data_IF_816570462638
#
_entry.id   IF_816570462638
#
_cell.length_a   1.000
_cell.length_b   1.000
_cell.length_c   1.000
_cell.angle_alpha   90.00
_cell.angle_beta   90.00
_cell.angle_gamma   90.00
#
_symmetry.space_group_name_H-M   'P 1'
#
loop_
_entity.id
_entity.type
_entity.pdbx_description
1 polymer ?
#
# COMPACT_ATOMS: atom_id res chain seq x y z
N UNK A 1 -13.93 13.66 23.61
CA UNK A 1 -14.32 14.92 24.29
C UNK A 1 -13.44 16.34 23.27
N UNK A 2 -14.60 16.76 22.88
CA UNK A 2 -14.25 18.29 22.17
C UNK A 2 -14.63 19.08 23.28
N UNK A 3 -13.71 19.91 23.22
CA UNK A 3 -12.77 20.71 24.38
C UNK A 3 -13.44 22.31 24.43
N UNK A 4 -13.85 22.25 22.76
CA UNK A 4 -14.78 23.46 22.78
C UNK A 4 -16.23 23.51 23.20
N UNK A 5 -16.95 22.29 22.96
CA UNK A 5 -18.23 22.08 23.26
C UNK A 5 -18.80 21.20 24.52
N UNK A 6 -17.67 20.28 24.99
CA UNK A 6 -18.18 20.05 25.89
C UNK A 6 -18.63 18.24 25.85
N UNK A 7 -18.86 18.10 24.40
CA UNK A 7 -19.08 17.32 23.91
C UNK A 7 -18.66 15.72 23.90
N UNK A 8 -19.27 14.68 24.70
CA UNK A 8 -18.44 13.54 24.55
C UNK A 8 -18.69 12.22 23.30
N UNK A 9 -17.44 11.80 22.80
CA UNK A 9 -18.50 10.61 21.59
C UNK A 9 -17.42 9.50 22.29
N UNK A 10 -17.85 8.19 22.22
CA UNK A 10 -17.65 7.23 22.71
C UNK A 10 -17.40 6.35 21.65
N UNK A 11 -16.16 5.35 21.46
CA UNK A 11 -16.46 4.74 20.42
C UNK A 11 -15.58 3.33 21.74
N UNK A 12 -16.60 2.03 21.63
CA UNK A 12 -16.38 0.79 22.34
C UNK A 12 -15.56 -0.30 21.33
N UNK A 13 -15.35 -1.30 22.17
CA UNK A 13 -14.82 -2.29 21.26
C UNK A 13 -13.68 -2.19 20.48
N UNK A 14 -13.05 -0.97 20.42
CA UNK A 14 -11.28 -0.55 19.66
C UNK A 14 -9.99 -1.50 20.14
N UNK A 15 -9.98 -2.10 19.20
CA UNK A 15 -8.51 -3.19 19.34
C UNK A 15 -7.43 -2.51 18.80
N UNK A 16 -7.44 -1.81 18.05
CA UNK A 16 -6.51 -0.29 17.96
C UNK A 16 -6.27 0.69 17.05
N UNK A 17 -5.93 2.15 17.93
CA UNK A 17 -5.94 3.04 17.42
C UNK A 17 -5.27 3.77 17.00
N UNK A 18 -5.07 4.82 16.52
CA UNK A 18 -3.85 5.77 15.86
C UNK A 18 -4.38 7.64 15.91
N UNK A 19 -3.93 8.27 15.99
CA UNK A 19 -4.20 9.73 15.83
C UNK A 19 -2.94 10.90 14.85
N UNK A 20 -4.01 10.71 13.65
CA UNK A 20 -2.96 12.10 13.13
C UNK A 20 -3.18 13.48 13.65
N UNK A 21 -2.38 14.21 14.58
CA UNK A 21 -2.15 15.16 15.15
C UNK A 21 -2.46 16.55 14.09
N UNK A 22 -1.98 16.63 12.91
CA UNK A 22 -2.23 17.56 11.75
C UNK A 22 -2.91 17.02 11.15
N UNK A 23 -3.71 15.82 10.94
CA UNK A 23 -4.98 15.73 9.89
C UNK A 23 -6.50 15.96 10.79
N UNK A 24 -6.51 15.84 11.80
CA UNK A 24 -7.21 16.19 13.72
C UNK A 24 -8.10 14.56 12.86
N UNK A 25 -7.60 13.50 12.78
CA UNK A 25 -7.78 12.14 12.57
C UNK A 25 -7.98 11.33 13.81
N UNK A 26 -8.88 10.41 13.90
CA UNK A 26 -8.78 9.42 15.17
C UNK A 26 -9.23 7.95 14.02
N UNK A 27 -8.31 7.09 13.90
CA UNK A 27 -8.44 5.83 13.00
C UNK A 27 -8.67 4.87 14.19
N UNK A 28 -9.33 3.72 13.70
CA UNK A 28 -9.45 2.73 14.81
C UNK A 28 -10.09 1.02 14.56
N UNK A 29 -9.69 0.28 15.04
CA UNK A 29 -10.42 -0.81 14.62
C UNK A 29 -11.16 -1.50 15.61
N UNK A 30 -12.46 -2.29 15.38
CA UNK A 30 -13.38 -3.07 16.31
C UNK A 30 -12.98 -4.32 15.34
N UNK A 31 -13.42 -5.44 16.62
CA UNK A 31 -13.49 -7.04 16.28
C UNK A 31 -14.39 -7.26 17.57
N UNK A 32 -15.65 -8.58 17.23
CA UNK A 32 -16.48 -8.20 18.40
C UNK A 32 -16.90 -9.98 18.32
N UNK A 33 -17.31 -10.07 18.72
CA UNK A 33 -17.67 -11.31 19.56
C UNK A 33 -18.84 -12.36 18.04
N UNK A 34 -19.75 -11.54 17.69
CA UNK A 34 -20.29 -11.95 16.75
C UNK A 34 -20.57 -11.28 15.49
N UNK A 35 -19.45 -10.52 14.88
CA UNK A 35 -19.28 -10.06 13.92
C UNK A 35 -19.95 -8.63 13.90
N UNK A 36 -20.50 -8.01 14.58
CA UNK A 36 -21.36 -6.55 14.68
C UNK A 36 -20.68 -5.74 14.90
N UNK A 37 -20.63 -4.25 13.62
CA UNK A 37 -19.76 -3.63 13.51
C UNK A 37 -18.18 -3.84 13.54
N UNK A 38 -17.66 -5.21 12.87
CA UNK A 38 -16.38 -5.25 12.81
C UNK A 38 -15.52 -4.84 11.49
N UNK A 39 -14.44 -4.02 11.41
CA UNK A 39 -14.06 -3.26 10.63
C UNK A 39 -12.71 -2.37 11.04
N UNK A 40 -12.33 -1.59 10.53
CA UNK A 40 -11.40 -0.35 10.46
C UNK A 40 -12.42 0.83 9.68
N UNK A 41 -11.85 1.88 10.74
CA UNK A 41 -12.93 2.99 10.82
C UNK A 41 -12.11 4.41 10.85
N UNK A 42 -12.27 5.80 10.23
CA UNK A 42 -11.56 6.83 10.69
C UNK A 42 -12.99 8.04 10.93
N UNK A 43 -12.66 8.79 11.97
CA UNK A 43 -13.39 9.69 12.49
C UNK A 43 -12.37 11.15 12.45
N UNK A 44 -12.88 12.18 11.50
CA UNK A 44 -12.37 13.37 12.01
C UNK A 44 -12.86 13.78 13.08
N UNK A 45 -11.68 14.87 13.82
CA UNK A 45 -12.11 15.13 15.21
C UNK A 45 -12.97 16.45 14.48
N UNK A 46 -13.43 16.81 13.72
CA UNK A 46 -13.88 18.35 13.11
C UNK A 46 -16.12 17.74 12.97
N UNK A 47 -16.24 16.69 12.78
CA UNK A 47 -17.29 16.49 12.71
C UNK A 47 -17.57 15.16 13.12
N UNK A 48 -16.34 14.86 14.19
CA UNK A 48 -17.44 13.35 14.67
C UNK A 48 -17.72 12.27 13.81
N UNK A 49 -17.80 12.15 12.41
CA UNK A 49 -18.42 11.16 11.52
C UNK A 49 -17.68 9.83 11.53
N UNK A 50 -18.28 8.52 12.28
CA UNK A 50 -17.62 7.64 11.90
C UNK A 50 -18.20 7.50 10.05
N UNK A 51 -16.81 6.96 9.82
CA UNK A 51 -16.51 6.91 8.31
C UNK A 51 -15.84 5.33 8.57
N UNK A 52 -16.63 4.42 7.61
CA UNK A 52 -15.51 2.78 7.02
C UNK A 52 -14.70 3.06 5.96
N UNK A 53 -13.16 2.78 6.43
CA UNK A 53 -12.38 2.53 5.56
C UNK A 53 -12.67 0.68 5.05
N UNK A 54 -12.91 -0.50 6.11
CA UNK A 54 -13.34 -1.62 6.02
C UNK A 54 -14.60 -1.66 6.70
N UNK A 55 -15.15 -2.76 6.58
CA UNK A 55 -16.60 -3.37 6.99
C UNK A 55 -16.59 -4.56 6.78
N UNK A 56 -17.48 -5.11 7.52
CA UNK A 56 -17.52 -7.24 7.31
C UNK A 56 -16.78 -7.71 8.61
N UNK A 57 -17.91 -8.74 8.93
CA UNK A 57 -17.60 -9.95 9.73
C UNK A 57 -15.98 -10.09 9.55
N UNK A 58 -14.87 -10.02 10.92
CA UNK A 58 -13.48 -10.28 10.21
C UNK A 58 -13.00 -9.93 11.79
N UNK A 59 -11.53 -10.05 11.95
CA UNK A 59 -10.45 -10.46 13.28
C UNK A 59 -9.54 -9.55 12.83
N UNK A 60 -9.88 -8.01 13.11
CA UNK A 60 -9.36 -6.55 12.49
C UNK A 60 -8.36 -6.14 14.01
N UNK A 61 -6.99 -6.61 13.68
CA UNK A 61 -6.31 -6.41 15.06
C UNK A 61 -4.99 -5.53 14.99
N UNK A 62 -4.82 -5.05 13.84
CA UNK A 62 -3.85 -4.00 13.86
C UNK A 62 -4.11 -3.07 12.59
N UNK A 63 -4.03 -1.47 12.68
CA UNK A 63 -4.12 -0.58 11.58
C UNK A 63 -2.27 0.03 12.05
N UNK A 64 -2.03 -0.17 10.52
CA UNK A 64 -0.57 1.11 10.35
C UNK A 64 -1.43 1.70 9.65
N UNK A 65 -1.60 4.19 9.93
CA UNK A 65 -1.16 4.47 9.41
C UNK A 65 0.19 5.18 8.92
N UNK A 66 0.18 5.56 7.34
CA UNK A 66 0.80 6.17 6.99
C UNK A 66 0.34 7.31 6.67
N UNK A 67 1.47 8.89 7.05
CA UNK A 67 1.00 10.55 6.46
C UNK A 67 0.72 10.24 5.30
N UNK A 68 1.85 9.92 4.64
CA UNK A 68 1.45 9.97 2.77
C UNK A 68 1.13 9.07 2.31
N UNK A 69 0.21 7.74 3.51
CA UNK A 69 -0.33 6.64 2.03
C UNK A 69 1.11 5.60 1.35
N UNK A 70 1.98 5.78 2.26
CA UNK A 70 3.58 5.11 1.89
C UNK A 70 3.77 3.98 2.34
N UNK A 71 4.20 2.79 2.01
CA UNK A 71 4.01 1.67 2.70
C UNK A 71 4.92 0.96 2.10
N UNK A 72 6.02 -0.01 2.87
CA UNK A 72 6.84 -0.73 2.27
C UNK A 72 6.72 -1.90 3.08
N UNK A 73 6.94 -3.12 2.20
CA UNK A 73 6.91 -4.42 2.50
C UNK A 73 5.59 -5.19 3.04
N UNK A 74 5.21 -5.17 4.49
CA UNK A 74 3.91 -5.43 4.87
C UNK A 74 3.25 -4.44 4.73
N UNK A 75 3.65 -2.96 5.16
CA UNK A 75 2.61 -1.60 5.09
C UNK A 75 2.83 -1.69 3.41
N UNK A 76 3.37 -2.18 2.64
CA UNK A 76 2.85 -1.77 1.16
C UNK A 76 1.72 -2.73 0.59
N UNK A 77 1.69 -4.07 1.38
CA UNK A 77 0.64 -4.57 1.36
C UNK A 77 -0.74 -4.01 1.92
N UNK A 78 -0.97 -3.70 2.69
CA UNK A 78 -1.70 -2.83 3.58
C UNK A 78 -2.01 -1.69 2.66
N UNK A 79 -1.20 -1.09 2.34
CA UNK A 79 -1.60 0.51 1.22
C UNK A 79 -2.85 -0.29 0.04
N UNK A 80 -1.72 -1.43 -0.49
CA UNK A 80 -2.30 -2.19 -1.73
C UNK A 80 -3.57 -2.85 -1.76
N UNK A 81 -3.91 -2.94 0.12
CA UNK A 81 -4.69 -3.84 0.06
C UNK A 81 -6.04 -3.01 0.39
N UNK A 82 -5.89 -1.67 1.03
CA UNK A 82 -6.90 -1.04 1.46
C UNK A 82 -7.78 -0.07 0.05
N UNK A 83 -6.55 0.20 -0.71
CA UNK A 83 -6.99 0.78 -1.94
C UNK A 83 -8.14 0.07 -3.24
N UNK A 84 -8.18 -1.28 -2.88
CA UNK A 84 -9.21 -1.92 -3.36
C UNK A 84 -10.40 -2.23 -2.71
N UNK A 85 -10.36 -1.16 -1.53
CA UNK A 85 -11.33 -1.15 -0.73
C UNK A 85 -12.09 0.35 -0.68
N UNK A 86 -11.29 1.09 -0.79
CA UNK A 86 -11.76 2.29 -0.80
C UNK A 86 -11.16 3.55 -1.80
N UNK A 87 -11.42 4.91 -1.68
CA UNK A 87 -11.23 5.68 -2.65
C UNK A 87 -10.79 6.87 -1.76
N UNK A 88 -10.63 6.63 -0.68
CA UNK A 88 -9.92 7.71 0.11
C UNK A 88 -8.89 8.12 -0.05
N UNK A 89 -8.02 7.89 -0.86
CA UNK A 89 -6.76 8.08 -1.21
C UNK A 89 -6.51 8.90 -2.49
N UNK A 90 -6.27 10.29 -2.91
CA UNK A 90 -5.69 10.91 -3.67
C UNK A 90 -4.65 10.35 -4.88
N UNK A 91 -3.60 9.70 -4.06
CA UNK A 91 -2.76 8.85 -4.61
C UNK A 91 -1.99 7.59 -3.12
N UNK A 92 -1.63 6.55 -3.79
CA UNK A 92 -0.78 5.59 -2.97
C UNK A 92 0.59 5.50 -3.36
N UNK A 93 1.69 5.13 -2.28
CA UNK A 93 2.85 4.40 -2.33
C UNK A 93 2.78 2.72 -1.71
N UNK A 94 3.08 1.84 -2.80
CA UNK A 94 3.24 0.39 -2.37
C UNK A 94 4.03 -0.09 -2.48
N UNK A 95 5.49 0.24 -1.49
CA UNK A 95 6.54 -0.74 -1.81
C UNK A 95 6.56 -1.87 -1.49
N UNK A 96 7.44 -2.54 -2.41
CA UNK A 96 7.91 -4.32 -2.02
C UNK A 96 6.42 -5.30 -1.74
N UNK A 97 5.25 -4.87 -2.37
CA UNK A 97 3.87 -5.47 -1.78
C UNK A 97 3.57 -6.90 -1.75
N UNK A 98 2.99 -7.65 -1.11
CA UNK A 98 2.60 -9.15 -1.71
C UNK A 98 1.09 -8.92 -2.28
N UNK A 99 1.06 -8.89 -3.62
CA UNK A 99 -0.23 -8.68 -4.00
C UNK A 99 -0.95 -10.18 -4.29
N UNK A 100 -0.84 -11.20 -4.22
CA UNK A 100 -1.08 -12.52 -4.80
C UNK A 100 -0.62 -13.60 -3.38
N UNK A 101 -1.01 -13.80 -2.56
CA UNK A 101 -0.48 -14.45 -1.64
C UNK A 101 -0.82 -15.94 -2.21
N UNK A 102 -1.67 -16.60 -2.84
CA UNK A 102 -1.60 -17.39 -3.43
C UNK A 102 -0.09 -18.15 -4.00
N UNK A 103 0.21 -17.32 -4.95
CA UNK A 103 1.40 -17.63 -5.84
C UNK A 103 2.56 -17.45 -4.66
N UNK A 104 2.88 -16.21 -3.45
CA UNK A 104 3.23 -15.87 -2.64
C UNK A 104 3.40 -16.68 -1.58
N UNK A 105 2.35 -17.79 -1.37
CA UNK A 105 2.50 -19.11 -0.34
C UNK A 105 3.68 -19.96 -0.33
N UNK A 106 3.76 -20.74 -1.55
CA UNK A 106 4.35 -21.95 -2.02
C UNK A 106 6.08 -21.14 -2.22
N UNK A 107 6.28 -19.93 -2.30
CA UNK A 107 7.76 -18.89 -2.22
C UNK A 107 8.69 -18.83 -1.32
N UNK A 108 10.05 -19.48 -1.74
CA UNK A 108 11.34 -19.29 -0.94
C UNK A 108 11.91 -18.07 -0.39
N UNK A 109 11.98 -17.95 0.71
CA UNK A 109 12.80 -16.40 1.03
C UNK A 109 14.08 -16.84 -0.16
N UNK A 110 14.83 -16.30 -0.84
CA UNK A 110 16.13 -16.57 -1.54
C UNK A 110 17.45 -16.22 -0.69
N UNK A 111 17.45 -15.08 0.34
CA UNK A 111 18.35 -14.80 1.19
C UNK A 111 18.21 -15.77 2.00
N UNK A 112 17.76 -17.25 2.55
CA UNK A 112 17.62 -17.60 4.23
C UNK A 112 17.15 -18.76 3.56
N UNK A 113 16.68 -19.68 2.65
CA UNK A 113 16.32 -20.72 2.30
C UNK A 113 14.94 -21.18 2.66
N UNK A 114 14.28 -20.26 3.47
CA UNK A 114 12.82 -20.52 4.64
C UNK A 114 11.97 -20.42 3.34
N UNK A 115 10.56 -21.37 3.76
CA UNK A 115 9.45 -21.27 3.14
C UNK A 115 8.70 -19.93 3.69
N UNK A 116 8.00 -19.14 2.89
CA UNK A 116 6.97 -18.06 3.23
C UNK A 116 5.56 -18.85 3.85
N UNK A 117 5.90 -20.20 3.94
CA UNK A 117 4.21 -20.69 4.29
C UNK A 117 4.11 -19.95 5.81
N UNK A 118 5.14 -20.27 6.51
CA UNK A 118 4.89 -19.58 8.09
C UNK A 118 4.46 -18.20 8.19
N UNK A 119 4.80 -17.01 7.29
CA UNK A 119 4.23 -16.20 7.98
C UNK A 119 2.71 -15.65 7.13
N UNK A 120 2.09 -16.46 6.58
CA UNK A 120 1.14 -16.42 6.29
C UNK A 120 -0.13 -17.25 6.90
N UNK A 121 0.15 -18.33 7.72
CA UNK A 121 -0.39 -19.08 8.61
C UNK A 121 -0.12 -18.55 9.82
N UNK A 122 0.91 -18.48 10.30
CA UNK A 122 1.12 -17.46 11.89
C UNK A 122 1.49 -16.86 12.41
N UNK A 123 2.29 -15.64 11.28
CA UNK A 123 2.73 -14.24 11.51
C UNK A 123 2.28 -13.17 11.15
N UNK A 124 2.03 -12.83 9.73
CA UNK A 124 2.61 -11.22 8.79
C UNK A 124 0.91 -11.03 8.76
N UNK A 125 0.51 -11.85 7.88
CA UNK A 125 -0.27 -12.40 7.63
C UNK A 125 -1.81 -13.15 8.55
N UNK A 126 -1.32 -13.76 9.09
CA UNK A 126 -2.44 -14.59 10.25
C UNK A 126 -3.37 -15.19 9.48
N UNK A 127 -3.43 -15.82 8.53
CA UNK A 127 -4.50 -16.15 7.68
C UNK A 127 -5.06 -17.30 8.63
N UNK A 128 -4.33 -17.81 9.18
CA UNK A 128 -4.30 -18.93 10.32
C UNK A 128 -4.93 -21.02 9.83
N UNK A 129 -4.61 -21.12 8.19
CA UNK A 129 -4.55 -22.03 8.09
C UNK A 129 -3.54 -21.96 6.96
N UNK A 130 -3.27 -23.27 5.90
CA UNK A 130 -2.92 -23.24 4.60
C UNK A 130 -3.40 -22.96 3.58
N UNK A 131 -2.64 -22.71 2.48
CA UNK A 131 -3.35 -22.55 1.54
C UNK A 131 -4.66 -23.47 0.84
N UNK A 132 -4.64 -24.39 1.16
CA UNK A 132 -5.51 -25.49 0.87
C UNK A 132 -6.94 -25.60 1.98
N UNK A 133 -6.79 -25.17 3.43
CA UNK A 133 -7.49 -25.51 4.16
C UNK A 133 -8.12 -23.85 4.03
N UNK A 134 -8.37 -22.76 4.37
CA UNK A 134 -8.76 -21.29 4.10
C UNK A 134 -8.15 -20.64 2.55
N UNK A 135 -8.61 -21.46 1.56
CA UNK A 135 -7.92 -20.74 0.10
C UNK A 135 -8.89 -19.57 -0.07
N UNK A 136 -9.97 -19.49 0.46
CA UNK A 136 -11.08 -18.44 0.08
C UNK A 136 -10.36 -17.30 0.73
N UNK A 137 -9.81 -17.28 1.88
CA UNK A 137 -9.01 -16.32 2.81
C UNK A 137 -7.90 -15.75 1.91
N UNK A 138 -7.23 -16.97 1.46
CA UNK A 138 -5.52 -16.32 0.72
C UNK A 138 -6.04 -15.95 -0.47
N UNK A 139 -7.46 -15.45 -1.06
CA UNK A 139 -8.01 -14.96 -2.67
C UNK A 139 -8.15 -13.85 -2.21
N UNK A 140 -9.19 -14.04 -0.57
CA UNK A 140 -9.69 -12.18 0.08
C UNK A 140 -9.09 -11.33 0.33
N UNK A 141 -7.82 -11.96 0.45
CA UNK A 141 -6.95 -10.79 1.46
C UNK A 141 -5.32 -11.05 0.37
N UNK A 142 -5.94 -10.86 -1.28
CA UNK A 142 -4.55 -10.94 -2.36
C UNK A 142 -5.16 -9.29 -3.36
N UNK A 143 -4.97 -8.19 -3.01
CA UNK A 143 -5.10 -7.32 -3.55
C UNK A 143 -4.94 -7.58 -4.83
N UNK A 144 -4.30 -8.09 -5.98
CA UNK A 144 -4.29 -8.88 -6.97
C UNK A 144 -5.70 -8.94 -7.57
N UNK A 145 -6.39 -9.31 -7.36
CA UNK A 145 -7.85 -10.19 -7.12
C UNK A 145 -8.96 -8.91 -7.17
N UNK A 146 -8.59 -7.91 -6.86
CA UNK A 146 -9.10 -6.51 -6.92
C UNK A 146 -8.44 -5.38 -7.71
N UNK A 147 -7.88 -5.87 -7.91
CA UNK A 147 -7.33 -4.79 -9.25
C UNK A 147 -7.87 -3.95 -10.00
N UNK A 148 -9.05 -4.58 -10.29
CA UNK A 148 -10.27 -3.90 -11.47
C UNK A 148 -11.01 -2.54 -10.67
N UNK A 149 -10.67 -2.72 -8.94
CA UNK A 149 -11.75 -2.09 -7.98
C UNK A 149 -11.28 -0.66 -7.83
N UNK A 150 -9.29 -0.78 -8.37
CA UNK A 150 -8.56 0.50 -7.62
C UNK A 150 -9.21 1.67 -8.47
N UNK A 151 -8.77 2.54 -7.98
CA UNK A 151 -8.84 3.85 -8.52
C UNK A 151 -7.90 5.09 -8.16
N UNK A 152 -7.44 5.08 -7.17
CA UNK A 152 -6.52 5.64 -6.82
C UNK A 152 -5.22 5.68 -7.54
N UNK A 153 -4.10 6.40 -8.03
CA UNK A 153 -2.98 5.79 -8.78
C UNK A 153 -2.03 5.42 -7.85
N UNK A 154 -0.95 5.12 -8.22
CA UNK A 154 -0.44 4.13 -7.81
C UNK A 154 1.24 3.94 -8.20
N UNK A 155 2.42 4.56 -7.04
CA UNK A 155 3.50 4.15 -7.52
C UNK A 155 4.11 2.95 -6.32
N UNK A 156 4.57 2.32 -7.16
CA UNK A 156 5.60 1.15 -6.54
C UNK A 156 6.73 1.01 -6.79
N UNK A 157 7.46 0.97 -5.80
CA UNK A 157 9.16 0.25 -5.55
C UNK A 157 9.41 -1.20 -5.57
N UNK A 158 9.78 -1.96 -6.40
CA UNK A 158 10.45 -3.53 -6.02
C UNK A 158 11.38 -3.36 -7.13
N UNK A 159 12.47 -4.49 -6.09
CA UNK A 159 13.78 -4.66 -6.45
C UNK A 159 13.77 -6.00 -7.50
N UNK A 160 14.19 -6.43 -8.01
CA UNK A 160 14.95 -7.49 -8.66
C UNK A 160 15.21 -8.41 -7.97
N UNK A 161 16.88 -8.19 -7.02
CA UNK A 161 17.05 -9.06 -6.04
C UNK A 161 16.64 -8.92 -4.33
N UNK A 162 15.15 -8.45 -4.57
CA UNK A 162 14.35 -8.90 -3.19
C UNK A 162 14.00 -10.08 -2.96
N UNK A 163 14.96 -11.03 -2.12
CA UNK A 163 15.06 -12.18 -1.71
C UNK A 163 14.21 -12.49 -0.36
N UNK A 164 13.39 -11.19 -0.11
CA UNK A 164 12.22 -11.04 0.80
C UNK A 164 10.92 -10.90 0.56
N UNK A 165 10.61 -10.76 -0.90
CA UNK A 165 9.35 -10.78 -1.47
C UNK A 165 9.91 -11.27 -2.60
N UNK A 166 9.10 -11.85 -3.47
CA UNK A 166 9.43 -12.27 -4.82
C UNK A 166 8.99 -11.30 -5.93
N UNK A 167 9.98 -10.49 -6.50
CA UNK A 167 10.06 -9.57 -7.81
C UNK A 167 8.22 -9.88 -8.23
N UNK A 168 8.00 -10.96 -8.57
CA UNK A 168 6.84 -10.87 -9.40
C UNK A 168 5.84 -10.61 -9.08
N UNK A 169 5.99 -10.49 -7.56
CA UNK A 169 4.42 -10.13 -6.65
C UNK A 169 4.25 -8.33 -7.24
N UNK A 170 5.58 -7.71 -7.30
CA UNK A 170 5.67 -6.50 -8.19
C UNK A 170 5.07 -6.22 -9.27
N UNK A 171 6.03 -7.29 -10.04
CA UNK A 171 5.30 -7.60 -11.57
C UNK A 171 3.59 -7.50 -11.81
N UNK A 172 3.44 -8.73 -10.92
CA UNK A 172 1.79 -8.82 -11.26
C UNK A 172 1.15 -7.81 -10.90
N UNK A 173 0.76 -7.04 -9.83
CA UNK A 173 -0.71 -6.43 -9.64
C UNK A 173 -0.16 -4.85 -10.42
N UNK A 174 1.02 -4.73 -10.99
CA UNK A 174 1.57 -3.41 -11.93
C UNK A 174 1.03 -3.80 -13.32
N UNK A 175 0.73 -5.10 -13.72
CA UNK A 175 1.11 -5.40 -15.33
C UNK A 175 -1.10 -5.73 -15.17
N UNK A 176 -1.71 -6.05 -14.13
CA UNK A 176 -3.12 -5.80 -14.15
C UNK A 176 -3.21 -4.38 -14.09
N UNK A 177 -2.90 -3.50 -12.81
CA UNK A 177 -3.19 -1.94 -12.89
C UNK A 177 -2.89 -1.80 -14.61
N UNK A 178 -2.16 -1.72 -15.44
CA UNK A 178 -1.51 -1.31 -16.86
C UNK A 178 -2.65 -2.14 -17.59
N UNK A 179 -3.26 -3.05 -17.79
CA UNK A 179 -3.77 -3.69 -18.48
C UNK A 179 -5.40 -3.31 -18.30
N UNK A 180 -5.45 -2.65 -17.13
CA UNK A 180 -6.91 -2.17 -17.21
C UNK A 180 -7.00 -0.62 -16.65
N UNK A 181 -5.96 -0.21 -17.47
CA UNK A 181 -5.36 1.29 -17.43
C UNK A 181 -5.46 2.16 -16.73
N UNK A 182 -5.28 1.65 -15.69
CA UNK A 182 -5.40 2.73 -14.23
C UNK A 182 -3.96 3.12 -14.44
N UNK A 183 -3.75 4.52 -13.86
CA UNK A 183 -2.41 5.06 -13.32
C UNK A 183 -1.50 4.25 -12.52
N UNK A 184 -0.69 3.83 -12.98
CA UNK A 184 0.46 3.02 -11.93
C UNK A 184 1.71 3.19 -12.64
N UNK A 185 3.03 3.51 -11.79
CA UNK A 185 3.88 3.20 -11.88
C UNK A 185 5.01 2.12 -11.21
N UNK A 186 5.72 1.20 -11.57
CA UNK A 186 6.47 0.54 -10.93
C UNK A 186 7.87 0.77 -11.33
N UNK A 187 8.94 1.61 -10.15
CA UNK A 187 10.57 1.46 -10.14
C UNK A 187 11.22 0.53 -9.89
N UNK A 188 12.05 -0.37 -10.70
CA UNK A 188 12.95 -1.30 -10.02
C UNK A 188 14.15 -0.89 -10.34
N UNK A 189 15.17 -0.64 -9.01
CA UNK A 189 16.63 -0.85 -8.92
C UNK A 189 17.46 -1.86 -9.05
N UNK A 190 17.70 -1.83 -10.46
CA UNK A 190 18.79 -3.41 -10.36
C UNK A 190 19.79 -3.90 -9.26
N UNK A 191 19.53 -4.97 -8.88
CA UNK A 191 20.56 -5.83 -7.97
C UNK A 191 20.12 -5.04 -6.58
N UNK A 192 19.72 -3.98 -6.34
CA UNK A 192 18.75 -4.06 -4.96
C UNK A 192 17.95 -5.04 -3.86
N UNK A 193 18.64 -5.03 -2.79
CA UNK A 193 17.01 -6.26 -2.30
C UNK A 193 16.06 -5.63 -1.93
N UNK A 194 15.54 -6.36 -0.56
CA UNK A 194 14.44 -5.69 -0.22
C UNK A 194 14.13 -4.32 -0.09
N UNK A 195 15.43 -3.68 0.53
CA UNK A 195 15.57 -2.33 1.07
C UNK A 195 16.52 -1.45 -0.08
N UNK A 196 16.68 0.12 -0.24
CA UNK A 196 17.37 0.39 -1.12
C UNK A 196 18.86 0.58 0.03
N UNK A 197 19.98 0.16 -0.52
CA UNK A 197 21.41 0.35 -0.12
C UNK A 197 22.15 1.40 -0.74
N UNK A 198 21.94 1.67 -1.87
CA UNK A 198 23.01 2.67 -2.41
C UNK A 198 22.65 3.88 -2.58
N UNK A 199 23.73 4.99 -2.13
CA UNK A 199 23.03 6.19 -1.77
C UNK A 199 22.03 7.01 -3.23
N UNK A 200 23.03 6.56 -4.09
CA UNK A 200 22.18 6.97 -5.10
C UNK A 200 21.12 6.55 -5.72
N UNK A 201 20.40 5.10 -5.51
CA UNK A 201 19.18 4.61 -5.48
C UNK A 201 18.34 5.53 -4.44
N UNK A 202 18.99 5.61 -3.33
CA UNK A 202 17.57 6.50 -2.11
C UNK A 202 17.30 7.80 -2.56
N UNK A 203 18.55 8.51 -3.18
CA UNK A 203 18.26 9.35 -3.46
C UNK A 203 17.06 10.03 -4.72
N UNK A 204 17.42 8.85 -5.87
CA UNK A 204 16.42 8.70 -6.55
C UNK A 204 15.25 8.34 -6.55
N UNK A 205 14.99 7.50 -5.71
CA UNK A 205 13.77 6.57 -5.17
C UNK A 205 12.90 8.19 -4.37
N UNK A 206 13.60 9.06 -3.61
CA UNK A 206 13.23 10.12 -2.63
C UNK A 206 13.05 10.96 -3.36
N UNK A 207 13.38 11.27 -4.54
CA UNK A 207 13.10 12.30 -5.51
C UNK A 207 11.26 11.79 -6.34
N UNK A 208 11.58 10.90 -6.58
CA UNK A 208 10.49 10.41 -7.39
C UNK A 208 9.21 10.00 -6.34
N UNK A 209 9.57 9.92 -5.53
CA UNK A 209 8.16 9.55 -4.32
C UNK A 209 7.40 10.92 -4.26
N UNK A 210 8.91 12.28 -3.56
CA UNK A 210 8.51 13.04 -3.93
C UNK A 210 7.21 13.83 -4.99
N UNK A 211 7.57 13.97 -5.96
CA UNK A 211 7.34 14.16 -7.16
C UNK A 211 6.02 13.65 -7.70
N UNK A 212 5.65 12.39 -7.47
CA UNK A 212 4.54 11.52 -7.59
C UNK A 212 3.59 12.40 -6.32
N UNK A 213 3.75 12.45 -5.51
CA UNK A 213 2.78 13.18 -4.30
C UNK A 213 2.77 14.48 -4.40
N UNK A 214 3.72 14.83 -5.09
CA UNK A 214 3.42 16.37 -5.66
C UNK A 214 2.64 16.65 -6.28
N UNK A 215 2.88 15.85 -7.51
CA UNK A 215 1.79 15.73 -8.82
C UNK A 215 0.66 15.32 -8.28
N UNK A 216 -0.05 14.94 -7.66
CA UNK A 216 -1.02 14.42 -6.90
C UNK A 216 -2.02 15.17 -5.89
N UNK A 217 -1.54 15.74 -5.22
CA UNK A 217 -1.81 16.41 -3.79
C UNK A 217 -1.37 17.28 -3.48
N UNK A 218 -0.45 18.49 -4.43
CA UNK A 218 -0.26 20.05 -4.77
C UNK A 218 -0.23 20.35 -6.06
N UNK A 219 -0.63 19.99 -7.16
CA UNK A 219 -1.21 20.05 -8.63
C UNK A 219 0.14 20.54 -9.24
N UNK A 220 1.44 19.53 -9.05
CA UNK A 220 2.82 20.08 -9.74
C UNK A 220 2.96 19.72 -10.72
N UNK A 221 3.52 20.09 -11.71
CA UNK A 221 3.48 19.76 -13.16
C UNK A 221 4.10 18.28 -13.21
N UNK A 222 3.55 17.29 -13.80
CA UNK A 222 4.02 15.70 -14.03
C UNK A 222 5.78 16.42 -14.10
N UNK A 223 6.84 15.03 -14.11
CA UNK A 223 7.95 14.68 -14.38
C UNK A 223 8.09 13.76 -15.36
N UNK A 224 8.55 13.60 -16.50
CA UNK A 224 8.98 13.13 -17.60
C UNK A 224 8.87 11.97 -17.20
N UNK A 225 9.24 11.20 -16.18
CA UNK A 225 9.31 9.95 -15.46
C UNK A 225 8.19 9.32 -15.79
N UNK A 226 7.46 10.09 -15.49
CA UNK A 226 5.70 9.30 -14.54
C UNK A 226 4.87 9.46 -16.23
N UNK A 227 5.18 10.69 -17.28
CA UNK A 227 4.42 10.83 -18.23
C UNK A 227 4.76 9.88 -19.41
N UNK A 228 6.31 9.47 -19.72
CA UNK A 228 6.63 8.86 -20.60
C UNK A 228 7.57 7.41 -19.87
N UNK A 229 8.32 7.20 -18.88
CA UNK A 229 8.87 6.35 -18.32
C UNK A 229 10.17 6.81 -19.07
N UNK A 230 11.01 5.68 -18.20
CA UNK A 230 12.66 6.41 -18.89
C UNK A 230 12.80 4.50 -19.71
N UNK A 231 12.95 4.68 -21.01
CA UNK A 231 13.26 3.39 -21.60
C UNK A 231 14.60 2.46 -20.79
N UNK A 232 14.29 1.54 -21.10
CA UNK A 232 15.71 0.52 -20.53
C UNK A 232 16.91 0.86 -21.50
N UNK A 233 17.03 1.73 -22.54
CA UNK A 233 18.52 1.97 -23.56
C UNK A 233 18.82 3.51 -23.03
N UNK A 234 18.09 4.25 -21.92
CA UNK A 234 18.55 5.49 -21.36
C UNK A 234 18.90 5.33 -19.83
N UNK A 235 18.41 4.08 -19.28
CA UNK A 235 19.05 3.78 -18.03
C UNK A 235 20.34 4.19 -17.61
N UNK A 236 20.71 5.10 -16.99
CA UNK A 236 21.54 5.37 -16.42
C UNK A 236 22.76 6.64 -16.68
N UNK A 237 21.29 7.09 -18.14
CA UNK A 237 21.69 8.06 -19.10
C UNK A 237 20.61 9.17 -18.34
N UNK A 238 20.00 9.36 -18.31
CA UNK A 238 18.95 9.96 -17.58
C UNK A 238 17.98 9.69 -16.79
N UNK A 239 17.79 10.44 -15.68
CA UNK A 239 16.48 10.00 -14.58
C UNK A 239 15.23 10.25 -15.07
N UNK A 240 14.73 11.57 -15.72
CA UNK A 240 13.57 11.83 -16.50
C UNK A 240 13.16 12.77 -15.31
N UNK A 241 13.52 12.72 -14.55
CA UNK A 241 12.87 13.93 -13.36
C UNK A 241 12.89 15.29 -13.00
N UNK A 242 13.10 15.87 -14.46
CA UNK A 242 12.95 16.95 -14.87
C UNK A 242 11.12 17.16 -15.36
N UNK A 243 10.61 18.36 -14.99
CA UNK A 243 9.10 18.24 -15.01
C UNK A 243 8.74 18.82 -16.14
N UNK A 244 7.73 18.32 -16.74
CA UNK A 244 7.00 18.96 -18.25
C UNK A 244 6.28 20.51 -17.80
N UNK A 245 6.92 20.90 -18.82
CA UNK A 245 6.38 22.58 -18.77
C UNK A 245 5.12 22.06 -18.98
N UNK A 246 4.44 23.47 -18.36
CA UNK A 246 2.64 23.29 -17.91
C UNK A 246 2.31 23.41 -19.71
N UNK A 247 3.08 23.84 -20.59
CA UNK A 247 2.50 24.54 -21.83
C UNK A 247 3.11 23.16 -22.74
N UNK A 248 3.36 22.27 -22.66
CA UNK A 248 4.20 21.26 -22.97
C UNK A 248 4.92 21.37 -24.06
N UNK A 249 5.89 22.41 -23.61
CA UNK A 249 7.02 22.74 -24.81
C UNK A 249 7.82 22.88 -23.96
#
# INVERSE_FOLDING_TARGET
MNLATGDETRYDLVADYEFAEEAAVLAFTTSTKDGSGDGAYVVPLDDVARRALLEGEGRYEQLPLSKNGEGHSWGGYQVAYMITKTDLFAAAEAGAPVSNMTSAYGGIRWQTGMSRMFQYERTQSRIGGSLWEATSEYLHNSPLFYADKIRTPVLRMHNDDDGAVPWYQGIELFVALRRLQKPAWLLNYNGEGHGLRRDANRKDWAVRMQQFFDHYLQDAPVPVWMAEGVPAVDKGRTLGTELLSPDGR
#
